data_IF_290848031820
#
_entry.id   IF_290848031820
#
_cell.length_a   1.000
_cell.length_b   1.000
_cell.length_c   1.000
_cell.angle_alpha   90.00
_cell.angle_beta   90.00
_cell.angle_gamma   90.00
#
_symmetry.space_group_name_H-M   'P 1'
#
loop_
_entity.id
_entity.type
_entity.pdbx_description
1 polymer ?
#
# COMPACT_ATOMS: atom_id res chain seq x y z
N UNK A 1 -11.43 8.02 -34.53
CA UNK A 1 -12.69 7.84 -33.81
C UNK A 1 -11.59 7.82 -32.49
N UNK A 2 -11.23 8.27 -31.70
CA UNK A 2 -11.00 8.49 -30.03
C UNK A 2 -11.78 7.72 -29.55
N UNK A 3 -11.17 6.06 -29.08
CA UNK A 3 -11.18 5.39 -28.37
C UNK A 3 -10.65 6.01 -26.65
N UNK A 4 -11.99 6.74 -25.95
CA UNK A 4 -12.22 6.98 -24.55
C UNK A 4 -11.10 6.13 -23.95
N UNK A 5 -10.08 6.26 -23.67
CA UNK A 5 -8.77 5.36 -22.46
C UNK A 5 -10.00 5.51 -21.22
N UNK A 6 -10.96 4.54 -21.33
CA UNK A 6 -12.05 3.75 -20.28
C UNK A 6 -10.88 2.84 -19.75
N UNK A 7 -9.61 3.72 -19.24
CA UNK A 7 -9.05 3.15 -17.76
C UNK A 7 -10.17 3.47 -16.65
N UNK A 8 -10.24 2.29 -16.47
CA UNK A 8 -11.27 1.73 -15.26
C UNK A 8 -10.29 2.00 -14.30
N UNK A 9 -10.27 2.74 -13.95
CA UNK A 9 -9.35 3.55 -12.63
C UNK A 9 -9.97 2.51 -11.58
N UNK A 10 -8.39 1.84 -10.93
CA UNK A 10 -8.93 1.17 -9.57
C UNK A 10 -8.84 2.11 -8.86
N UNK A 11 -10.32 2.70 -8.63
CA UNK A 11 -10.69 3.24 -7.85
C UNK A 11 -10.09 3.16 -6.66
N UNK A 12 -8.90 3.70 -5.99
CA UNK A 12 -8.13 3.39 -4.60
C UNK A 12 -9.53 3.56 -4.14
N UNK A 13 -9.43 2.35 -3.40
CA UNK A 13 -10.68 1.99 -2.11
C UNK A 13 -9.63 2.74 -1.27
N UNK A 14 -10.28 3.80 -0.90
CA UNK A 14 -9.83 4.93 -0.33
C UNK A 14 -10.25 4.40 1.49
N UNK A 15 -9.54 2.65 1.99
CA UNK A 15 -10.01 2.88 3.09
C UNK A 15 -9.38 3.26 4.20
N UNK A 16 -10.49 4.28 4.96
CA UNK A 16 -10.32 5.13 6.18
C UNK A 16 -10.19 4.32 7.18
N UNK A 17 -8.71 3.15 6.80
CA UNK A 17 -8.32 2.04 7.90
C UNK A 17 -6.96 2.36 7.86
N UNK A 18 -6.33 2.50 9.10
CA UNK A 18 -4.65 2.31 9.12
C UNK A 18 -3.93 1.86 10.41
N UNK A 19 -3.98 0.54 10.15
CA UNK A 19 -3.83 -0.54 10.79
C UNK A 19 -2.39 -0.43 11.90
N UNK A 20 -1.49 0.50 10.81
CA UNK A 20 -0.29 1.04 11.50
C UNK A 20 0.11 1.48 12.11
N UNK A 21 0.20 1.52 13.08
CA UNK A 21 0.28 2.83 14.36
C UNK A 21 1.56 3.97 14.84
N UNK A 22 0.90 5.19 14.45
CA UNK A 22 2.00 6.27 14.27
C UNK A 22 1.87 6.45 16.00
N UNK A 23 3.24 7.81 15.70
CA UNK A 23 3.22 8.25 16.83
C UNK A 23 2.37 9.27 17.73
N UNK A 24 3.00 9.80 18.69
CA UNK A 24 1.83 11.33 18.96
C UNK A 24 2.14 12.08 17.95
N UNK A 25 1.37 13.12 17.50
CA UNK A 25 1.75 14.67 17.13
C UNK A 25 2.72 15.43 17.04
N UNK A 26 3.91 15.91 16.35
CA UNK A 26 4.89 16.33 16.41
C UNK A 26 4.79 18.01 15.55
N UNK A 27 5.22 18.45 16.15
CA UNK A 27 5.37 19.90 16.18
C UNK A 27 6.63 20.45 15.28
N UNK A 28 6.33 20.81 14.42
CA UNK A 28 7.62 21.18 13.33
C UNK A 28 7.95 22.98 13.41
N UNK A 29 8.32 23.27 14.44
CA UNK A 29 8.93 24.60 14.76
C UNK A 29 9.49 25.03 13.50
N UNK A 30 9.01 25.88 12.76
CA UNK A 30 9.87 26.89 11.89
C UNK A 30 10.57 27.87 12.01
N UNK A 31 11.83 27.16 12.59
CA UNK A 31 13.10 27.67 13.02
C UNK A 31 14.04 27.93 11.45
N UNK A 32 13.65 29.36 10.78
CA UNK A 32 14.55 29.32 9.87
C UNK A 32 15.87 28.88 9.69
N UNK A 33 16.63 29.26 11.09
CA UNK A 33 18.31 29.02 11.03
C UNK A 33 18.86 27.67 11.68
N UNK A 34 17.71 26.46 11.59
CA UNK A 34 18.09 25.82 11.81
C UNK A 34 17.94 24.41 10.68
N UNK A 35 18.70 24.00 9.32
CA UNK A 35 17.87 23.41 8.24
C UNK A 35 18.16 21.76 8.63
N UNK A 36 18.68 21.81 9.67
CA UNK A 36 18.83 20.21 9.94
C UNK A 36 18.28 19.64 11.57
N UNK A 37 16.85 20.56 11.91
CA UNK A 37 16.07 20.38 12.30
C UNK A 37 14.94 19.20 11.78
N UNK A 38 15.19 18.03 11.45
CA UNK A 38 14.58 17.21 11.14
C UNK A 38 13.71 16.60 12.40
N UNK A 39 12.45 17.17 12.62
CA UNK A 39 11.96 17.05 13.79
C UNK A 39 11.20 15.27 14.10
N UNK A 40 12.12 14.31 14.53
CA UNK A 40 11.81 12.81 14.29
C UNK A 40 11.84 12.59 16.04
N UNK A 41 11.03 11.76 16.28
CA UNK A 41 11.83 11.17 17.73
C UNK A 41 13.23 10.42 18.13
N UNK A 42 13.33 10.91 19.11
CA UNK A 42 15.02 10.43 19.66
C UNK A 42 14.70 8.78 18.98
N UNK A 43 15.65 8.31 18.58
CA UNK A 43 15.86 7.10 18.04
C UNK A 43 15.37 6.51 16.76
N UNK A 44 14.45 7.58 15.93
CA UNK A 44 13.93 7.28 15.00
C UNK A 44 14.66 6.89 13.93
N UNK A 45 14.28 5.81 12.87
CA UNK A 45 15.09 5.57 11.92
C UNK A 45 14.35 5.95 10.46
N UNK A 46 14.61 6.43 9.64
CA UNK A 46 14.36 6.53 8.23
C UNK A 46 13.20 5.55 7.65
N UNK A 47 14.20 4.10 7.67
CA UNK A 47 13.47 3.28 7.56
C UNK A 47 11.84 2.95 7.95
N UNK A 48 11.56 3.59 8.58
CA UNK A 48 10.25 3.52 9.67
C UNK A 48 9.19 3.92 8.25
N UNK A 49 9.80 5.51 7.22
CA UNK A 49 9.36 5.39 6.34
C UNK A 49 8.63 4.71 5.26
N UNK A 50 9.22 3.90 5.13
CA UNK A 50 8.74 2.45 3.85
C UNK A 50 7.70 1.95 4.55
N UNK A 51 7.41 1.81 5.52
CA UNK A 51 6.06 1.13 5.92
C UNK A 51 5.09 2.25 6.77
N UNK A 52 5.35 3.04 7.03
CA UNK A 52 4.26 4.06 7.50
C UNK A 52 4.56 5.84 6.75
N UNK A 53 4.73 6.14 5.56
CA UNK A 53 5.15 7.89 5.01
C UNK A 53 4.51 8.92 6.22
N UNK A 54 5.43 9.81 6.73
CA UNK A 54 5.22 11.08 7.68
C UNK A 54 4.05 11.42 6.41
N UNK A 55 2.63 11.55 7.84
CA UNK A 55 1.91 12.38 7.39
C UNK A 55 2.16 13.82 8.46
N UNK A 56 2.08 14.93 6.88
CA UNK A 56 2.16 16.38 7.52
C UNK A 56 0.62 17.08 7.35
N UNK A 57 0.46 17.86 8.25
CA UNK A 57 -0.53 19.11 8.26
C UNK A 57 -0.53 20.27 9.34
N UNK A 58 -0.78 21.56 8.85
CA UNK A 58 -1.13 22.34 9.30
C UNK A 58 -2.85 22.51 10.29
N UNK A 59 -2.40 23.08 11.24
CA UNK A 59 -3.70 23.46 12.37
C UNK A 59 -3.00 24.66 13.07
N UNK A 60 -4.04 25.70 12.59
CA UNK A 60 -4.03 26.47 13.37
C UNK A 60 -2.75 27.82 13.42
N UNK A 61 -2.26 27.51 11.78
CA UNK A 61 -1.32 28.16 11.72
C UNK A 61 0.15 27.49 12.05
N UNK A 62 0.22 25.86 12.91
CA UNK A 62 1.13 25.35 13.37
C UNK A 62 1.25 24.28 12.35
N UNK A 63 2.25 24.09 11.86
CA UNK A 63 2.62 22.63 10.99
C UNK A 63 2.72 21.24 12.00
N UNK A 64 2.34 20.24 12.38
CA UNK A 64 2.73 18.76 12.77
C UNK A 64 2.87 17.85 11.98
N UNK A 65 3.79 17.10 12.27
CA UNK A 65 3.93 15.69 11.30
C UNK A 65 3.52 14.33 12.66
N UNK A 66 2.94 13.22 12.20
CA UNK A 66 2.98 11.70 12.20
C UNK A 66 3.92 11.17 11.54
N UNK A 67 4.81 10.47 12.76
CA UNK A 67 5.59 9.41 11.96
C UNK A 67 5.22 7.76 12.56
N UNK A 68 5.83 6.91 12.33
CA UNK A 68 5.93 5.86 12.78
C UNK A 68 6.31 5.60 14.21
N UNK A 69 5.31 4.75 15.11
CA UNK A 69 5.49 4.57 16.70
C UNK A 69 7.19 3.76 16.40
N UNK A 70 7.51 4.37 17.40
CA UNK A 70 8.77 3.60 17.61
C UNK A 70 8.42 2.81 18.97
N UNK A 71 7.15 2.41 19.29
CA UNK A 71 6.96 1.85 20.84
C UNK A 71 6.91 0.26 20.31
N UNK A 72 7.69 -0.30 21.42
CA UNK A 72 7.64 -1.86 21.14
C UNK A 72 6.10 -2.81 20.88
N UNK A 73 5.47 -3.60 20.21
CA UNK A 73 4.84 -4.41 20.98
C UNK A 73 4.54 -5.44 21.74
N UNK A 74 3.73 -4.98 22.49
CA UNK A 74 3.51 -6.41 23.38
C UNK A 74 2.28 -7.22 22.93
N UNK A 75 2.82 -8.38 23.50
CA UNK A 75 1.34 -9.83 23.19
C UNK A 75 0.14 -9.18 23.02
N UNK A 76 -0.43 -8.21 23.59
CA UNK A 76 -1.67 -8.20 23.83
C UNK A 76 -2.21 -7.09 22.53
N UNK A 77 -1.73 -6.35 22.18
CA UNK A 77 -1.02 -5.23 21.14
C UNK A 77 -1.39 -6.46 19.87
N UNK A 78 -0.47 -7.32 19.65
CA UNK A 78 -0.53 -8.20 18.64
C UNK A 78 -1.49 -9.16 18.51
N UNK A 79 -2.16 -9.42 19.58
CA UNK A 79 -3.86 -10.07 19.89
C UNK A 79 -4.84 -9.13 19.17
N UNK A 80 -4.88 -7.54 19.62
CA UNK A 80 -6.19 -6.67 19.11
C UNK A 80 -5.47 -6.58 17.31
N UNK A 81 -4.02 -6.33 17.32
CA UNK A 81 -4.45 -5.94 15.44
C UNK A 81 -5.00 -7.56 15.05
N UNK A 82 -4.63 -8.75 14.99
CA UNK A 82 -5.21 -9.56 14.43
C UNK A 82 -6.95 -9.66 14.57
N UNK A 83 -7.81 -9.20 15.75
CA UNK A 83 -8.48 -8.75 15.73
C UNK A 83 -9.08 -7.58 15.01
N UNK A 84 -8.43 -6.38 14.82
CA UNK A 84 -8.81 -5.51 14.29
C UNK A 84 -8.88 -6.25 12.64
N UNK A 85 -7.85 -6.77 12.16
CA UNK A 85 -7.46 -7.07 10.86
C UNK A 85 -9.02 -7.71 10.45
N UNK A 86 -9.23 -9.11 11.38
CA UNK A 86 -10.67 -9.87 10.74
C UNK A 86 -11.86 -8.64 11.00
N UNK A 87 -11.94 -8.24 11.88
CA UNK A 87 -13.48 -7.47 11.73
C UNK A 87 -13.39 -6.61 10.44
N UNK A 88 -12.12 -5.75 10.17
CA UNK A 88 -11.69 -5.00 8.76
C UNK A 88 -12.04 -5.93 8.08
N UNK A 89 -11.62 -7.48 7.91
CA UNK A 89 -11.90 -8.27 6.59
C UNK A 89 -13.31 -8.32 6.32
N UNK A 90 -14.25 -8.85 7.48
CA UNK A 90 -15.62 -9.07 7.89
C UNK A 90 -16.63 -7.41 7.21
N UNK A 91 -16.07 -6.36 7.69
CA UNK A 91 -16.59 -5.20 7.57
C UNK A 91 -16.66 -4.99 6.31
N UNK A 92 -15.39 -5.01 5.46
CA UNK A 92 -15.79 -4.41 4.01
C UNK A 92 -15.72 -5.80 2.92
N UNK A 93 -16.17 -6.96 3.92
CA UNK A 93 -16.84 -8.04 3.20
C UNK A 93 -16.09 -8.49 1.78
N UNK A 94 -14.58 -8.80 2.15
CA UNK A 94 -13.29 -9.09 1.55
C UNK A 94 -13.52 -10.75 1.38
N UNK A 95 -13.38 -10.90 0.05
CA UNK A 95 -13.90 -12.45 -0.52
C UNK A 95 -12.64 -13.40 -0.30
N UNK A 96 -13.19 -14.58 0.46
CA UNK A 96 -12.28 -15.38 0.85
C UNK A 96 -11.22 -16.28 0.12
N UNK A 97 -11.71 -16.66 -1.49
CA UNK A 97 -11.06 -17.24 -2.95
C UNK A 97 -11.13 -15.97 -4.06
N UNK A 98 -9.93 -16.51 -4.81
CA UNK A 98 -9.80 -15.60 -5.78
C UNK A 98 -8.96 -14.40 -5.21
N UNK A 99 -8.53 -13.43 -6.33
CA UNK A 99 -8.59 -12.36 -6.26
C UNK A 99 -9.16 -11.31 -5.74
N UNK A 100 -8.95 -10.50 -4.06
CA UNK A 100 -9.48 -9.34 -3.82
C UNK A 100 -8.97 -8.28 -3.32
N UNK A 101 -9.30 -6.82 -3.96
CA UNK A 101 -8.06 -5.62 -3.70
C UNK A 101 -8.62 -5.83 -2.04
N UNK A 102 -9.51 -5.50 -1.67
CA UNK A 102 -9.87 -5.68 -0.32
C UNK A 102 -8.99 -6.32 0.53
N UNK A 103 -9.08 -7.35 0.29
CA UNK A 103 -7.80 -8.28 1.46
C UNK A 103 -6.91 -8.20 1.02
N UNK A 104 -6.16 -7.72 -0.23
CA UNK A 104 -5.04 -7.51 -0.41
C UNK A 104 -4.12 -6.13 0.56
N UNK A 105 -5.31 -4.98 -0.07
CA UNK A 105 -4.92 -4.00 0.95
C UNK A 105 -5.10 -3.98 2.70
N UNK A 106 -5.82 -4.54 3.15
CA UNK A 106 -5.78 -5.28 4.49
C UNK A 106 -4.92 -5.91 5.03
N UNK A 107 -4.58 -6.85 4.23
CA UNK A 107 -3.17 -7.53 4.51
C UNK A 107 -1.91 -6.93 4.18
N UNK A 108 -1.82 -6.11 3.42
CA UNK A 108 -0.78 -4.62 3.29
C UNK A 108 -0.43 -3.82 4.35
N UNK A 109 -1.67 -3.55 4.83
CA UNK A 109 -1.37 -2.20 6.23
C UNK A 109 -0.69 -3.34 7.27
N UNK A 110 -1.62 -4.30 7.25
CA UNK A 110 -1.31 -5.32 8.34
C UNK A 110 0.49 -5.91 8.59
N UNK A 111 0.78 -6.61 7.70
CA UNK A 111 2.11 -6.48 7.46
C UNK A 111 2.82 -5.26 7.23
N UNK A 112 2.78 -4.14 7.03
CA UNK A 112 3.89 -3.01 7.13
C UNK A 112 3.52 -3.10 8.81
N UNK A 113 2.68 -3.07 9.67
CA UNK A 113 2.33 -3.20 11.11
C UNK A 113 3.33 -3.93 11.46
N UNK A 114 3.43 -5.24 11.18
CA UNK A 114 4.20 -6.44 11.55
C UNK A 114 5.72 -5.51 11.14
N UNK A 115 6.10 -5.12 10.17
CA UNK A 115 7.64 -4.88 9.98
C UNK A 115 7.76 -3.75 10.85
N UNK A 116 6.89 -2.70 10.86
CA UNK A 116 7.16 -1.83 12.25
C UNK A 116 7.65 -2.24 13.72
N UNK A 117 6.87 -3.40 13.79
CA UNK A 117 7.19 -3.61 15.17
C UNK A 117 8.72 -4.61 14.78
N UNK A 118 9.03 -5.63 13.84
CA UNK A 118 10.27 -6.31 14.29
C UNK A 118 11.48 -4.79 14.01
N UNK A 119 11.10 -3.55 12.99
CA UNK A 119 12.15 -2.54 13.09
C UNK A 119 12.36 -2.51 14.15
N UNK A 120 11.43 -2.56 15.27
CA UNK A 120 11.43 -1.73 16.86
C UNK A 120 12.14 -2.63 17.18
N UNK A 121 12.40 -3.93 17.15
CA UNK A 121 13.27 -4.96 17.71
C UNK A 121 14.44 -5.13 17.20
N UNK A 122 14.65 -5.28 15.89
CA UNK A 122 15.77 -5.37 14.84
C UNK A 122 15.97 -4.66 13.50
N UNK A 123 16.75 -3.40 13.26
CA UNK A 123 16.61 -2.49 12.26
C UNK A 123 16.67 -3.70 10.88
N UNK A 124 18.10 -4.33 11.13
CA UNK A 124 18.39 -4.90 10.22
C UNK A 124 17.72 -5.95 9.34
N UNK A 125 16.76 -6.42 10.66
CA UNK A 125 15.91 -7.25 9.77
C UNK A 125 14.37 -7.17 9.20
N UNK A 126 13.82 -5.93 9.96
CA UNK A 126 13.10 -5.00 9.74
C UNK A 126 13.48 -4.36 7.84
N UNK A 127 14.87 -3.99 7.88
CA UNK A 127 15.14 -3.76 6.46
C UNK A 127 15.34 -5.04 5.36
N UNK A 128 15.52 -6.25 5.92
CA UNK A 128 15.04 -7.33 4.99
C UNK A 128 14.07 -7.58 4.66
N UNK A 129 13.02 -7.59 6.07
CA UNK A 129 11.61 -8.14 5.57
C UNK A 129 11.09 -6.75 4.03
N UNK A 130 11.28 -5.47 4.48
CA UNK A 130 11.12 -4.31 3.93
C UNK A 130 11.41 -5.01 2.10
N UNK A 131 12.47 -5.21 1.92
CA UNK A 131 13.12 -5.98 0.73
C UNK A 131 12.37 -6.70 -0.03
N UNK A 132 12.34 -8.24 1.49
CA UNK A 132 11.38 -9.08 0.89
C UNK A 132 10.33 -9.11 -0.22
N UNK A 133 9.22 -7.75 0.96
CA UNK A 133 7.74 -7.63 0.66
C UNK A 133 7.89 -6.58 -0.53
N UNK A 134 9.24 -5.53 -1.14
CA UNK A 134 9.07 -4.96 -2.03
C UNK A 134 9.30 -5.67 -3.74
N UNK A 135 9.70 -6.59 -3.58
CA UNK A 135 10.25 -7.90 -4.54
C UNK A 135 9.13 -8.78 -5.12
N UNK A 136 8.15 -9.19 -3.63
CA UNK A 136 7.03 -9.82 -3.76
C UNK A 136 6.15 -8.96 -4.26
N UNK A 137 5.92 -7.98 -4.32
CA UNK A 137 5.19 -6.57 -5.09
C UNK A 137 5.39 -6.35 -6.32
N UNK A 138 6.77 -6.52 -6.66
CA UNK A 138 7.21 -6.22 -8.02
C UNK A 138 6.72 -7.20 -8.67
N UNK A 139 6.88 -8.56 -8.41
CA UNK A 139 6.53 -9.71 -8.81
C UNK A 139 4.63 -9.52 -9.65
N UNK A 140 4.26 -9.52 -8.07
CA UNK A 140 2.59 -9.08 -8.49
C UNK A 140 2.46 -8.66 -9.79
N UNK A 141 2.81 -7.22 -9.81
CA UNK A 141 2.90 -6.31 -10.68
C UNK A 141 3.58 -6.84 -11.70
N UNK A 142 4.43 -7.10 -12.39
CA UNK A 142 5.03 -8.30 -13.44
C UNK A 142 3.93 -9.19 -14.16
N UNK A 143 3.65 -9.82 -12.74
CA UNK A 143 2.72 -11.16 -13.31
C UNK A 143 1.26 -10.39 -13.83
N UNK A 144 0.74 -9.47 -13.64
CA UNK A 144 -0.26 -8.50 -14.00
C UNK A 144 -0.59 -7.76 -14.89
N UNK A 145 0.87 -7.44 -15.14
CA UNK A 145 1.14 -7.40 -16.74
C UNK A 145 1.59 -7.79 -17.81
N UNK A 146 2.05 -8.98 -17.34
CA UNK A 146 2.32 -10.23 -18.29
C UNK A 146 0.64 -10.63 -18.84
N UNK A 147 -0.22 -10.75 -17.85
CA UNK A 147 -1.61 -11.24 -17.90
C UNK A 147 -2.53 -10.45 -18.83
N UNK A 148 -2.06 -9.27 -18.96
CA UNK A 148 -3.06 -8.12 -19.10
C UNK A 148 -2.48 -7.86 -20.80
N UNK A 149 -1.16 -8.35 -20.96
CA UNK A 149 -0.84 -8.20 -22.55
C UNK A 149 -1.21 -9.64 -23.23
N UNK A 150 -1.17 -10.75 -22.76
CA UNK A 150 -1.78 -11.72 -22.97
C UNK A 150 -2.76 -11.28 -23.35
N UNK A 151 -3.76 -10.80 -22.93
CA UNK A 151 -5.09 -10.82 -22.89
C UNK A 151 -5.57 -9.90 -24.11
N UNK A 152 -4.78 -8.55 -24.18
CA UNK A 152 -4.79 -7.72 -25.40
C UNK A 152 -4.35 -8.59 -26.72
N UNK A 153 -3.24 -9.11 -26.79
CA UNK A 153 -3.09 -10.07 -27.82
C UNK A 153 -4.12 -11.02 -28.28
N UNK A 154 -4.75 -11.86 -27.30
CA UNK A 154 -5.69 -12.24 -27.63
C UNK A 154 -7.09 -11.86 -28.14
N UNK A 155 -7.77 -10.71 -27.33
CA UNK A 155 -8.40 -9.78 -28.03
C UNK A 155 -8.52 -9.43 -29.70
N UNK A 156 -7.00 -9.10 -30.00
CA UNK A 156 -6.35 -8.18 -31.00
C UNK A 156 -6.76 -9.70 -32.36
N UNK A 157 -6.20 -10.57 -31.91
CA UNK A 157 -6.05 -11.89 -32.52
C UNK A 157 -7.79 -12.24 -32.77
N UNK A 158 -8.53 -12.52 -31.99
CA UNK A 158 -9.83 -12.80 -31.99
C UNK A 158 -11.04 -11.50 -33.07
N UNK A 159 -10.17 -10.40 -32.62
CA UNK A 159 -11.14 -9.41 -33.72
C UNK A 159 -10.83 -9.57 -35.34
N UNK A 160 -9.29 -9.83 -35.46
CA UNK A 160 -9.10 -10.28 -37.17
C UNK A 160 -9.60 -11.62 -37.24
N UNK A 161 -9.78 -12.29 -36.61
CA UNK A 161 -10.47 -13.59 -36.99
C UNK A 161 -11.94 -13.18 -37.34
N UNK A 162 -12.30 -12.91 -36.74
CA UNK A 162 -14.09 -12.00 -37.09
C UNK A 162 -13.92 -11.05 -38.02
N UNK A 163 -13.51 -10.19 -38.57
CA UNK A 163 -13.21 -9.51 -39.99
C UNK A 163 -12.50 -10.39 -41.17
N UNK A 164 -12.03 -11.45 -41.10
CA UNK A 164 -11.50 -12.28 -41.84
C UNK A 164 -13.04 -12.91 -42.26
N UNK A 165 -13.62 -13.55 -41.50
CA UNK A 165 -14.48 -14.50 -41.58
C UNK A 165 -16.06 -13.37 -42.47
N UNK A 166 -16.10 -11.92 -42.03
CA UNK A 166 -17.09 -11.36 -42.34
C UNK A 166 -16.83 -11.02 -44.07
N UNK A 167 -15.43 -11.01 -44.33
CA UNK A 167 -15.48 -10.98 -45.80
C UNK A 167 -15.42 -11.84 -46.29
N UNK A 168 -14.78 -12.87 -45.70
CA UNK A 168 -15.45 -14.20 -46.84
C UNK A 168 -16.50 -14.90 -46.85
N UNK A 169 -17.73 -14.19 -46.12
CA UNK A 169 -19.66 -14.53 -46.76
C UNK A 169 -19.57 -13.46 -47.55
N UNK A 170 -18.92 -12.55 -47.46
CA UNK A 170 -19.11 -11.03 -49.02
C UNK A 170 -18.77 -11.31 -50.12
N UNK A 171 -17.80 -12.51 -50.67
CA UNK A 171 -17.25 -12.78 -51.40
C UNK A 171 -17.83 -14.28 -52.46
#
# INVERSE_FOLDING_TARGET
METKDDDVDCKEIVFDVKLVKGCDPILIEGDENNKDNECYPTGYNKIFEYVYPPEEWTENGKKWRRVASTKPADRHQVMALAEELKLNLEHWNAKMHGVCPVRRELYTQCFNELIRQVCVNSIDQGELLIKIRNEYNQSIINHKRYFESGLIFRIKHASLDQLAMILSMNT
#
